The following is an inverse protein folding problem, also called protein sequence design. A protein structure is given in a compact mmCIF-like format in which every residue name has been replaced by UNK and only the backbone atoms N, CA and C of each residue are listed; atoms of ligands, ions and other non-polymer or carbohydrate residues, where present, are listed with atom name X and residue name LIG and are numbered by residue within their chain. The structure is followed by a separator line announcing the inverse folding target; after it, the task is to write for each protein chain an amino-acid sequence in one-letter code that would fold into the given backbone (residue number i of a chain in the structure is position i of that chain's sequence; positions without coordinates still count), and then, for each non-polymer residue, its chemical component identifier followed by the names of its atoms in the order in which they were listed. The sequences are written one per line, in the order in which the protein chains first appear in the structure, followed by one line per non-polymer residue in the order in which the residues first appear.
data_IF_682679021075
#
_entry.id   IF_682679021075
#
_cell.length_a   1.000
_cell.length_b   1.000
_cell.length_c   1.000
_cell.angle_alpha   90.00
_cell.angle_beta   90.00
_cell.angle_gamma   90.00
#
_symmetry.space_group_name_H-M   'P 1'
#
loop_
_entity.id
_entity.type
_entity.pdbx_description
1 polymer ?
#
# COMPACT_ATOMS: atom_id res chain seq x y z
N UNK A 1 -31.41 -55.35 -24.33
CA UNK A 1 -31.17 -54.43 -23.42
C UNK A 1 -29.73 -54.38 -22.96
N UNK A 2 -29.23 -53.50 -23.17
CA UNK A 2 -29.26 -52.44 -21.92
C UNK A 2 -28.30 -52.62 -21.00
N UNK A 3 -26.84 -51.99 -20.27
CA UNK A 3 -25.93 -50.82 -20.61
C UNK A 3 -24.88 -50.64 -19.87
N UNK A 4 -24.54 -49.73 -20.44
CA UNK A 4 -23.18 -48.55 -20.06
C UNK A 4 -22.76 -48.79 -18.59
N UNK A 5 -21.08 -48.78 -18.71
CA UNK A 5 -20.59 -47.78 -18.94
C UNK A 5 -20.15 -47.06 -17.36
N UNK A 6 -19.25 -47.19 -16.59
CA UNK A 6 -18.08 -45.97 -16.17
C UNK A 6 -17.72 -46.36 -15.77
N UNK A 7 -16.38 -46.85 -16.14
CA UNK A 7 -14.78 -45.78 -15.94
C UNK A 7 -14.80 -44.60 -14.53
N UNK A 8 -14.36 -45.56 -13.80
CA UNK A 8 -13.19 -43.78 -12.69
C UNK A 8 -12.48 -43.26 -13.73
N UNK A 9 -13.05 -42.21 -14.86
CA UNK A 9 -12.29 -41.19 -14.97
C UNK A 9 -11.48 -40.65 -13.69
N UNK A 10 -10.21 -40.34 -14.43
CA UNK A 10 -9.20 -39.45 -13.20
C UNK A 10 -9.91 -38.09 -13.10
N UNK A 11 -9.75 -37.74 -12.18
CA UNK A 11 -9.90 -36.71 -11.44
C UNK A 11 -8.24 -35.55 -12.13
N UNK A 12 -8.47 -35.56 -13.21
CA UNK A 12 -7.30 -34.56 -13.25
C UNK A 12 -6.65 -33.07 -12.79
N UNK A 13 -5.94 -33.60 -11.61
CA UNK A 13 -5.97 -32.19 -10.92
C UNK A 13 -4.66 -31.81 -12.17
N UNK A 14 -4.81 -31.08 -12.75
CA UNK A 14 -4.36 -29.88 -13.60
C UNK A 14 -4.92 -28.61 -13.28
N UNK A 15 -4.76 -28.32 -12.01
CA UNK A 15 -4.08 -26.26 -11.91
C UNK A 15 -3.44 -26.35 -12.62
N UNK A 16 -4.03 -26.00 -13.87
CA UNK A 16 -3.64 -25.23 -15.00
C UNK A 16 -2.92 -23.92 -14.55
N UNK A 17 -1.70 -23.52 -14.19
CA UNK A 17 -1.07 -22.09 -14.10
C UNK A 17 -1.48 -21.28 -14.87
N UNK A 18 -2.92 -20.88 -14.98
CA UNK A 18 -3.42 -20.22 -16.31
C UNK A 18 -2.64 -18.88 -16.29
N UNK A 19 -1.57 -19.02 -16.78
CA UNK A 19 -0.59 -17.36 -17.18
C UNK A 19 -1.52 -16.15 -16.97
N UNK A 20 -1.34 -15.58 -16.25
CA UNK A 20 -2.28 -14.12 -15.62
C UNK A 20 -2.23 -13.06 -16.59
N UNK A 21 -3.11 -13.11 -17.71
CA UNK A 21 -3.48 -12.05 -18.59
C UNK A 21 -3.08 -10.24 -18.15
N UNK A 22 -1.93 -10.21 -17.86
CA UNK A 22 -2.03 -8.61 -17.33
C UNK A 22 -2.45 -7.77 -18.94
N UNK A 23 -3.62 -7.28 -18.47
CA UNK A 23 -4.26 -6.35 -19.64
C UNK A 23 -4.11 -5.14 -19.69
N UNK A 24 -2.80 -4.36 -19.10
CA UNK A 24 -2.25 -3.17 -19.32
C UNK A 24 -1.09 -3.38 -19.19
N UNK A 25 -0.37 -2.17 -19.79
CA UNK A 25 0.88 -1.62 -19.92
C UNK A 25 1.57 -0.27 -19.01
N UNK A 26 2.80 -0.31 -19.18
CA UNK A 26 3.23 0.76 -18.09
C UNK A 26 2.78 2.28 -18.47
N UNK A 27 2.27 2.66 -19.81
CA UNK A 27 1.87 3.93 -19.96
C UNK A 27 0.38 3.85 -19.65
N UNK A 28 -0.36 2.64 -19.06
CA UNK A 28 -1.54 3.06 -18.29
C UNK A 28 -1.32 3.00 -17.17
N UNK A 29 -0.35 2.26 -16.51
CA UNK A 29 0.20 2.46 -14.99
C UNK A 29 0.58 3.97 -14.81
N UNK A 30 1.72 4.52 -15.66
CA UNK A 30 1.86 6.13 -15.07
C UNK A 30 0.80 6.67 -15.18
N UNK A 31 -0.36 6.57 -16.18
CA UNK A 31 -1.49 7.37 -16.32
C UNK A 31 -2.38 7.19 -15.20
N UNK A 32 -2.29 6.07 -15.08
CA UNK A 32 -3.20 5.66 -13.03
C UNK A 32 -2.21 6.37 -12.27
N UNK A 33 -0.79 6.42 -12.23
CA UNK A 33 0.13 7.47 -10.89
C UNK A 33 0.12 8.53 -11.27
N UNK A 34 0.09 9.41 -11.93
CA UNK A 34 -0.35 10.94 -12.27
C UNK A 34 -1.87 11.43 -12.06
N UNK A 35 -2.85 10.40 -11.72
CA UNK A 35 -3.92 10.89 -11.87
C UNK A 35 -4.10 10.81 -10.56
N UNK A 36 -3.92 9.14 -9.64
CA UNK A 36 -3.54 9.42 -8.24
C UNK A 36 -3.17 10.88 -7.36
N UNK A 37 -1.83 11.04 -7.97
CA UNK A 37 -0.89 12.23 -7.17
C UNK A 37 -2.09 13.90 -7.20
N UNK A 38 -2.72 13.60 -8.61
CA UNK A 38 -3.78 14.67 -9.42
C UNK A 38 -4.92 14.42 -7.86
N UNK A 39 -5.59 13.37 -7.89
CA UNK A 39 -6.68 13.55 -6.87
C UNK A 39 -6.36 13.58 -5.49
N UNK A 40 -5.18 12.93 -5.06
CA UNK A 40 -4.79 13.09 -3.75
C UNK A 40 -4.46 14.85 -3.21
N UNK A 41 -3.33 15.57 -4.34
CA UNK A 41 -3.58 16.54 -4.02
C UNK A 41 -4.88 17.45 -4.34
N UNK A 42 -5.97 17.39 -4.94
CA UNK A 42 -7.10 18.22 -4.90
C UNK A 42 -8.05 17.64 -3.52
N UNK A 43 -7.88 16.66 -3.21
CA UNK A 43 -8.84 15.93 -2.40
C UNK A 43 -8.57 16.25 -0.91
N UNK A 44 -6.49 16.58 -0.82
CA UNK A 44 -6.27 16.97 0.70
C UNK A 44 -6.44 18.61 0.29
N UNK A 45 -6.34 19.35 -0.49
CA UNK A 45 -6.49 21.01 -0.89
C UNK A 45 -8.04 20.86 -0.35
N UNK A 46 -8.98 20.08 -0.72
CA UNK A 46 -10.59 20.74 -0.40
C UNK A 46 -10.74 20.10 1.27
N UNK A 47 -9.86 19.52 1.39
CA UNK A 47 -9.64 18.98 3.51
C UNK A 47 -9.60 20.29 3.90
N UNK A 48 -8.47 20.69 3.28
CA UNK A 48 -7.95 21.90 3.86
C UNK A 48 -8.69 23.14 4.12
N UNK A 49 -9.24 23.37 3.00
CA UNK A 49 -10.40 24.16 2.88
C UNK A 49 -11.58 24.42 4.08
N UNK A 50 -11.91 23.05 4.10
CA UNK A 50 -13.52 22.98 4.63
C UNK A 50 -12.55 22.82 6.31
N UNK A 51 -11.53 22.32 6.68
CA UNK A 51 -11.39 22.48 7.73
C UNK A 51 -11.22 23.89 8.48
N UNK A 52 -10.04 24.61 7.41
CA UNK A 52 -10.10 25.74 7.44
C UNK A 52 -11.57 26.82 7.66
N UNK A 53 -11.83 26.75 7.13
CA UNK A 53 -13.37 26.80 7.43
C UNK A 53 -14.42 26.63 8.36
N UNK A 54 -14.23 25.47 9.42
CA UNK A 54 -14.80 25.71 10.49
C UNK A 54 -13.14 25.45 11.89
N UNK A 55 -12.69 26.61 10.98
CA UNK A 55 -11.71 26.99 11.83
C UNK A 55 -10.70 26.30 12.58
N UNK A 56 -10.90 25.38 11.92
CA UNK A 56 -9.26 23.92 12.44
C UNK A 56 -7.81 24.73 12.18
N UNK A 57 -7.32 25.05 13.08
CA UNK A 57 -5.77 25.33 12.61
C UNK A 57 -4.95 23.84 12.22
N UNK A 58 -4.36 24.35 11.05
CA UNK A 58 -3.77 23.19 10.09
C UNK A 58 -2.47 23.05 10.42
N UNK A 59 -2.06 24.13 11.25
CA UNK A 59 -0.37 23.82 11.77
C UNK A 59 -0.37 23.49 13.39
N UNK A 60 -1.38 23.62 14.33
CA UNK A 60 -1.74 22.90 15.46
C UNK A 60 -2.91 22.46 15.57
N UNK A 61 -3.52 21.33 14.95
CA UNK A 61 -4.70 20.70 14.60
C UNK A 61 -5.14 19.68 15.91
N UNK A 62 -6.30 20.13 16.80
CA UNK A 62 -6.75 19.60 18.29
C UNK A 62 -6.49 17.99 18.04
N UNK A 63 -6.86 17.30 17.20
CA UNK A 63 -6.78 16.18 16.77
C UNK A 63 -5.69 15.44 15.32
N UNK A 64 -5.59 14.16 15.57
CA UNK A 64 -4.41 13.55 14.35
C UNK A 64 -5.23 14.00 13.04
N UNK A 65 -5.31 14.74 11.83
CA UNK A 65 -5.28 15.03 10.50
C UNK A 65 -5.29 13.82 9.81
N UNK A 66 -4.88 12.78 9.71
CA UNK A 66 -4.86 11.56 9.35
C UNK A 66 -5.88 10.64 9.68
N UNK A 67 -6.63 11.41 10.46
CA UNK A 67 -8.10 9.97 10.90
C UNK A 67 -9.23 11.09 9.59
N UNK A 68 -9.00 11.88 9.05
CA UNK A 68 -9.96 12.71 7.78
C UNK A 68 -8.54 12.50 6.84
N UNK A 69 -7.60 12.31 6.88
CA UNK A 69 -7.04 12.36 5.38
C UNK A 69 -6.51 11.40 5.35
N UNK A 70 -6.64 10.03 5.81
CA UNK A 70 -6.60 8.90 5.42
C UNK A 70 -7.60 8.04 4.55
N UNK A 71 -8.60 7.81 5.53
CA UNK A 71 -10.18 7.76 4.28
C UNK A 71 -10.33 8.39 3.08
N UNK A 72 -10.13 9.85 3.10
CA UNK A 72 -10.18 10.36 1.94
C UNK A 72 -8.81 10.06 0.74
N UNK A 73 -8.04 9.89 1.11
CA UNK A 73 -6.70 9.39 0.22
C UNK A 73 -6.94 8.04 -0.07
N UNK A 74 -6.98 6.99 0.76
CA UNK A 74 -7.56 5.45 -0.32
C UNK A 74 -8.72 5.36 -0.40
N UNK A 75 -9.72 6.60 -0.30
CA UNK A 75 -10.68 6.22 -1.13
C UNK A 75 -10.40 6.82 -2.95
N UNK A 76 -10.04 8.23 -2.98
CA UNK A 76 -9.15 8.44 -4.03
C UNK A 76 -8.46 7.67 -4.97
N UNK A 77 -7.63 6.88 -4.03
CA UNK A 77 -6.51 5.75 -4.74
C UNK A 77 -7.39 4.81 -5.06
N UNK A 78 -8.25 4.32 -4.10
CA UNK A 78 -9.35 2.94 -4.76
C UNK A 78 -10.21 3.13 -5.71
N UNK A 79 -10.95 4.64 -5.58
CA UNK A 79 -11.61 4.83 -6.99
C UNK A 79 -10.55 5.08 -8.65
N UNK A 80 -9.86 5.53 -8.20
CA UNK A 80 -9.04 5.67 -9.44
C UNK A 80 -8.15 4.31 -10.05
N UNK A 81 -7.96 3.51 -9.15
CA UNK A 81 -7.46 2.54 -9.63
C UNK A 81 -8.32 1.15 -9.92
N UNK A 82 -9.43 1.21 -9.34
CA UNK A 82 -10.59 0.21 -9.99
C UNK A 82 -10.88 0.90 -11.24
N UNK A 83 -11.27 2.34 -11.90
CA UNK A 83 -11.15 2.69 -13.14
C UNK A 83 -10.53 2.33 -14.24
N UNK A 84 -9.63 2.67 -13.59
CA UNK A 84 -8.26 2.44 -14.74
C UNK A 84 -8.06 0.80 -15.05
N UNK A 85 -8.57 -0.42 -14.03
CA UNK A 85 -8.21 -1.59 -13.70
C UNK A 85 -9.77 -2.15 -14.76
N UNK A 86 -10.83 -1.44 -14.47
CA UNK A 86 -11.89 -1.52 -15.33
C UNK A 86 -11.87 -1.22 -16.92
N UNK A 87 -11.46 0.31 -16.76
CA UNK A 87 -10.78 0.10 -18.42
C UNK A 87 -9.84 -0.63 -19.31
N UNK A 88 -8.96 -1.04 -18.16
CA UNK A 88 -8.44 -2.19 -18.95
C UNK A 88 -9.19 -3.79 -19.02
N UNK A 89 -10.54 -3.59 -18.76
CA UNK A 89 -11.12 -5.23 -18.86
C UNK A 89 -10.54 -5.73 -17.76
N UNK A 90 -9.90 -5.64 -16.97
CA UNK A 90 -9.36 -6.16 -15.58
C UNK A 90 -10.67 -6.23 -14.80
N UNK A 91 -10.49 -7.19 -13.58
CA UNK A 91 -11.34 -6.87 -12.00
C UNK A 91 -10.52 -6.86 -10.76
N UNK A 92 -10.70 -7.10 -9.63
CA UNK A 92 -10.18 -6.84 -8.14
C UNK A 92 -9.12 -7.96 -8.18
N UNK A 93 -9.76 -9.10 -8.59
CA UNK A 93 -8.74 -10.46 -8.70
C UNK A 93 -7.77 -10.55 -9.67
N UNK A 94 -7.74 -9.78 -10.98
CA UNK A 94 -6.59 -9.50 -11.99
C UNK A 94 -5.78 -8.72 -11.17
N UNK A 95 -6.30 -7.52 -10.37
CA UNK A 95 -5.23 -7.22 -9.42
C UNK A 95 -4.61 -7.91 -8.38
N UNK A 96 -4.89 -8.92 -8.44
CA UNK A 96 -4.28 -10.43 -7.23
C UNK A 96 -4.63 -10.57 -5.73
N UNK A 97 -6.13 -9.74 -5.76
CA UNK A 97 -6.67 -10.55 -4.87
C UNK A 97 -6.76 -11.65 -4.26
N UNK A 98 -6.49 -12.19 -3.25
CA UNK A 98 -6.64 -13.74 -3.40
C UNK A 98 -6.37 -14.00 -1.97
N UNK A 99 -6.76 -15.12 -1.31
CA UNK A 99 -6.80 -15.78 0.09
C UNK A 99 -5.53 -16.26 0.34
N UNK A 100 -4.85 -15.89 1.46
CA UNK A 100 -3.96 -16.49 2.20
C UNK A 100 -4.02 -17.51 3.42
N UNK A 101 -2.81 -18.49 3.25
CA UNK A 101 -3.12 -19.24 4.26
C UNK A 101 -2.59 -18.76 5.56
N UNK A 102 -2.71 -19.25 7.10
CA UNK A 102 -2.43 -18.82 7.82
C UNK A 102 -1.37 -18.74 8.13
N UNK A 103 -0.67 -19.69 7.70
CA UNK A 103 0.71 -20.19 8.02
C UNK A 103 1.89 -18.93 7.12
N UNK A 104 1.05 -18.39 5.71
CA UNK A 104 1.59 -17.56 5.04
C UNK A 104 1.44 -15.87 6.09
N UNK A 105 0.18 -15.91 6.43
CA UNK A 105 -0.04 -14.74 7.35
C UNK A 105 0.86 -14.75 8.39
N UNK A 106 1.39 -15.60 9.30
CA UNK A 106 2.18 -15.52 10.36
C UNK A 106 3.73 -15.18 9.61
N UNK A 107 4.22 -15.62 8.85
CA UNK A 107 5.31 -15.40 8.26
C UNK A 107 5.16 -13.88 7.96
N UNK A 108 3.96 -13.40 6.79
CA UNK A 108 3.99 -11.85 6.90
C UNK A 108 4.12 -11.43 7.80
N UNK A 109 3.60 -11.44 9.00
CA UNK A 109 3.67 -10.32 10.32
C UNK A 109 5.13 -10.27 10.36
N UNK A 110 5.94 -11.35 10.67
CA UNK A 110 7.50 -11.68 10.76
C UNK A 110 8.50 -10.41 9.76
N UNK A 111 7.55 -10.80 8.32
CA UNK A 111 8.69 -9.73 7.52
C UNK A 111 8.19 -8.18 7.45
N UNK A 112 6.85 -8.26 8.09
CA UNK A 112 6.62 -6.71 8.69
C UNK A 112 7.68 -6.25 9.57
N UNK A 113 7.42 -6.87 10.73
CA UNK A 113 9.00 -6.48 11.93
C UNK A 113 10.25 -6.35 11.61
N UNK A 114 10.86 -7.46 10.67
CA UNK A 114 12.31 -6.96 9.62
C UNK A 114 11.88 -5.95 8.69
N UNK A 115 10.71 -5.67 7.97
CA UNK A 115 10.59 -4.56 7.04
C UNK A 115 10.96 -3.21 8.09
N UNK A 116 10.22 -3.09 9.42
CA UNK A 116 10.17 -2.07 10.08
C UNK A 116 11.34 -2.15 10.60
N UNK A 117 12.46 -2.53 11.40
CA UNK A 117 13.87 -2.62 11.37
C UNK A 117 15.01 -1.89 10.34
N UNK A 118 14.32 -2.48 8.92
CA UNK A 118 14.70 -1.86 7.93
C UNK A 118 14.65 -0.80 7.64
N UNK A 119 13.25 -0.08 7.69
CA UNK A 119 13.14 1.38 7.26
C UNK A 119 13.34 1.87 8.44
N UNK A 120 13.52 1.65 9.56
CA UNK A 120 13.71 2.47 11.00
C UNK A 120 15.26 2.68 10.46
N UNK A 121 16.46 1.72 10.16
CA UNK A 121 17.52 1.72 9.42
C UNK A 121 18.07 2.47 8.81
N UNK A 122 17.07 2.94 7.52
CA UNK A 122 17.40 3.73 6.14
C UNK A 122 16.98 5.27 7.34
N UNK A 123 15.92 5.45 8.25
CA UNK A 123 15.54 6.72 8.42
C UNK A 123 16.91 7.19 9.42
N UNK A 124 17.04 6.19 10.07
CA UNK A 124 18.35 6.84 11.29
C UNK A 124 19.66 6.97 10.21
N UNK A 125 19.87 6.32 9.05
CA UNK A 125 21.02 6.60 8.14
C UNK A 125 20.57 8.30 7.43
N UNK A 126 19.65 8.27 6.91
CA UNK A 126 19.34 9.66 6.53
C UNK A 126 19.20 10.99 7.76
N UNK A 127 19.05 10.68 8.87
CA UNK A 127 19.10 11.59 9.92
C UNK A 127 20.31 11.85 10.26
N UNK A 128 21.71 10.79 9.91
CA UNK A 128 22.86 10.64 10.55
C UNK A 128 23.50 11.64 9.70
N UNK A 129 22.86 11.19 8.21
CA UNK A 129 23.84 12.04 7.18
C UNK A 129 22.95 13.39 6.49
N UNK A 130 21.90 13.49 6.95
CA UNK A 130 21.39 15.05 6.30
C UNK A 130 21.29 16.16 8.04
N UNK A 131 21.06 15.61 8.74
CA UNK A 131 20.99 15.90 10.37
C UNK A 131 19.01 16.13 10.27
N UNK A 132 18.70 16.32 11.20
CA UNK A 132 17.44 16.43 12.03
C UNK A 132 16.55 17.31 10.76
N UNK A 133 14.93 16.76 10.58
CA UNK A 133 13.97 17.44 9.72
C UNK A 133 12.89 17.95 10.81
N UNK A 134 12.66 19.71 10.63
CA UNK A 134 11.58 20.11 11.13
C UNK A 134 10.53 19.77 10.99
N UNK A 135 10.48 19.17 9.60
CA UNK A 135 9.14 18.69 8.74
C UNK A 135 8.72 17.16 10.15
N UNK A 136 9.35 16.43 10.72
CA UNK A 136 9.36 15.43 10.83
C UNK A 136 8.31 15.52 12.15
N UNK A 137 8.90 16.38 12.71
CA UNK A 137 8.43 16.70 14.01
C UNK A 137 6.98 17.16 14.07
N UNK A 138 6.53 17.97 12.55
CA UNK A 138 5.48 18.39 12.16
C UNK A 138 4.15 17.57 11.86
N UNK A 139 4.94 16.56 10.97
CA UNK A 139 4.28 15.38 10.49
C UNK A 139 3.83 14.40 11.68
N UNK A 140 4.91 14.42 12.24
CA UNK A 140 4.68 13.39 13.90
C UNK A 140 3.11 13.56 14.35
N UNK A 141 3.14 14.99 14.96
CA UNK A 141 2.11 16.30 15.67
C UNK A 141 0.70 15.73 14.62
N UNK A 142 0.45 15.99 12.96
CA UNK A 142 -0.30 15.64 12.26
C UNK A 142 -1.22 13.46 12.00
N UNK A 143 -0.06 12.90 12.25
CA UNK A 143 -0.58 11.40 12.20
C UNK A 143 -0.61 10.72 13.55
N UNK A 144 -0.03 11.03 14.63
CA UNK A 144 0.67 9.91 15.69
C UNK A 144 -1.23 10.38 16.13
N UNK A 145 -1.72 9.08 16.88
CA UNK A 145 -2.69 9.25 17.29
C UNK A 145 -2.31 9.57 18.93
N UNK A 146 -3.47 10.36 19.43
CA UNK A 146 -3.12 10.42 20.74
C UNK A 146 -4.22 10.20 21.92
N UNK A 147 -4.89 9.12 21.83
CA UNK A 147 -5.53 8.22 22.46
C UNK A 147 -6.12 7.00 22.50
N UNK A 148 -5.96 5.99 23.00
CA UNK A 148 -6.32 4.51 22.80
C UNK A 148 -7.33 4.34 21.82
N UNK A 149 -7.99 5.28 21.67
CA UNK A 149 -9.52 5.16 20.17
C UNK A 149 -8.96 5.31 19.37
N UNK A 150 -8.31 6.88 19.09
CA UNK A 150 -7.29 7.10 17.65
C UNK A 150 -6.13 5.85 17.17
N UNK A 151 -5.68 5.47 18.16
CA UNK A 151 -4.65 4.23 17.54
C UNK A 151 -5.58 3.10 17.29
N UNK A 152 -7.03 2.76 18.28
CA UNK A 152 -7.13 1.65 17.95
C UNK A 152 -7.70 1.69 16.55
N UNK A 153 -8.50 3.02 16.12
CA UNK A 153 -8.84 3.45 14.62
C UNK A 153 -8.24 3.66 13.16
N UNK A 154 -6.67 4.02 13.49
CA UNK A 154 -5.95 3.88 12.68
C UNK A 154 -5.26 2.41 12.56
N UNK A 155 -5.04 2.07 13.09
CA UNK A 155 -4.65 0.30 13.21
C UNK A 155 -5.49 -0.23 12.10
N UNK A 156 -7.27 -0.38 12.40
CA UNK A 156 -7.68 -1.16 12.08
C UNK A 156 -7.99 -0.68 10.52
N UNK A 157 -8.42 1.17 10.07
CA UNK A 157 -7.84 1.97 9.18
C UNK A 157 -6.38 0.84 8.34
N UNK A 158 -5.25 1.17 9.05
CA UNK A 158 -4.21 0.41 8.22
C UNK A 158 -3.93 -1.15 7.58
N UNK A 159 -4.70 -1.88 8.83
CA UNK A 159 -5.19 -3.13 8.11
C UNK A 159 -6.37 -3.81 7.03
N UNK A 160 -6.62 -2.86 7.12
CA UNK A 160 -8.29 -3.18 6.33
C UNK A 160 -8.24 -2.44 5.50
N UNK A 161 -8.03 -1.56 5.23
CA UNK A 161 -7.87 0.15 4.32
C UNK A 161 -6.47 0.49 4.03
N UNK A 162 -5.83 1.01 4.12
CA UNK A 162 -4.40 1.34 3.79
C UNK A 162 -3.62 0.45 3.34
N UNK A 163 -3.62 -0.68 4.04
CA UNK A 163 -2.24 -1.90 3.22
C UNK A 163 -3.12 -2.99 2.21
N UNK A 164 -4.76 -2.86 2.12
CA UNK A 164 -5.10 -3.44 0.58
C UNK A 164 -5.39 -2.07 -0.35
N UNK A 165 -5.47 -1.33 0.31
CA UNK A 165 -5.78 -0.39 -1.20
C UNK A 165 -4.56 0.06 -1.74
N UNK A 166 -3.24 0.61 -1.03
CA UNK A 166 -2.33 0.54 -1.82
C UNK A 166 -2.19 0.03 -2.26
N UNK A 167 -1.76 -1.25 -1.63
CA UNK A 167 -1.08 -2.65 -2.48
C UNK A 167 -1.43 -3.15 -3.56
N UNK A 168 -3.31 -3.06 -3.90
CA UNK A 168 -3.96 -3.13 -4.92
C UNK A 168 -3.49 -2.04 -6.13
N UNK A 169 -3.33 -0.92 -5.78
CA UNK A 169 -2.65 -0.04 -6.45
C UNK A 169 -0.75 -0.04 -7.12
N UNK A 170 0.26 -0.09 -5.87
CA UNK A 170 1.12 -0.29 -6.54
C UNK A 170 1.58 -1.74 -7.09
N UNK A 171 1.25 -2.92 -6.17
CA UNK A 171 1.51 -4.10 -7.04
C UNK A 171 0.35 -4.78 -8.09
N UNK A 172 -1.02 -4.34 -7.99
CA UNK A 172 -1.42 -4.88 -8.26
C UNK A 172 -2.21 -4.17 -9.60
N UNK A 173 -1.49 -2.95 -9.55
CA UNK A 173 -2.03 -2.65 -11.00
C UNK A 173 -0.47 -1.68 -11.73
N UNK A 174 0.12 -1.13 -10.61
CA UNK A 174 1.41 -0.35 -10.88
C UNK A 174 2.65 -1.10 -11.12
N UNK A 175 2.51 -2.46 -10.59
CA UNK A 175 3.87 -3.00 -10.49
C UNK A 175 3.95 -3.90 -11.39
N UNK A 176 2.62 -4.49 -11.67
CA UNK A 176 2.34 -5.56 -12.96
C UNK A 176 2.04 -4.76 -13.92
N UNK A 177 1.75 -4.09 -14.64
CA UNK A 177 1.59 -3.20 -15.82
C UNK A 177 3.24 -2.80 -16.18
N UNK A 178 3.95 -2.44 -14.76
CA UNK A 178 5.92 -2.35 -15.60
C UNK A 178 5.89 -3.64 -15.33
N UNK A 179 6.27 -4.38 -14.98
CA UNK A 179 7.00 -6.12 -15.40
C UNK A 179 6.17 -6.51 -16.74
N UNK A 180 5.10 -6.13 -16.87
CA UNK A 180 4.43 -6.86 -18.39
C UNK A 180 5.23 -5.56 -19.67
N UNK A 181 5.78 -4.69 -19.24
CA UNK A 181 6.63 -3.76 -20.01
C UNK A 181 7.76 -3.90 -20.39
N UNK A 182 8.37 -4.03 -18.83
CA UNK A 182 9.84 -4.13 -18.53
C UNK A 182 10.69 -5.13 -18.11
N UNK A 183 10.10 -6.28 -17.77
CA UNK A 183 9.62 -7.18 -17.39
C UNK A 183 10.03 -7.45 -15.80
N UNK A 184 10.15 -9.06 -14.87
CA UNK A 184 9.67 -8.69 -13.25
C UNK A 184 10.49 -7.98 -12.82
N UNK A 185 11.92 -7.81 -13.17
CA UNK A 185 12.92 -7.29 -11.95
C UNK A 185 12.93 -5.49 -12.68
N UNK A 186 13.10 -5.03 -13.46
CA UNK A 186 12.77 -3.92 -13.94
C UNK A 186 11.16 -2.84 -13.60
N UNK A 187 10.57 -3.36 -13.83
CA UNK A 187 8.86 -3.61 -13.06
C UNK A 187 8.70 -3.02 -11.48
N UNK A 188 9.71 -4.40 -11.13
CA UNK A 188 9.53 -4.11 -9.80
C UNK A 188 10.22 -3.08 -9.28
N UNK A 189 11.85 -2.75 -9.77
CA UNK A 189 12.51 -1.71 -9.14
C UNK A 189 11.58 -0.14 -9.46
N UNK A 190 11.38 0.17 -10.50
CA UNK A 190 10.30 1.02 -11.04
C UNK A 190 9.83 1.32 -10.35
N UNK A 191 8.31 0.53 -9.84
CA UNK A 191 7.25 0.61 -9.43
C UNK A 191 7.70 0.70 -7.70
N UNK A 192 8.48 0.19 -7.02
CA UNK A 192 9.07 0.30 -6.06
C UNK A 192 10.04 1.92 -5.92
N UNK A 193 10.12 2.63 -6.56
CA UNK A 193 10.93 3.70 -6.96
C UNK A 193 9.31 4.93 -6.93
N UNK A 194 8.65 4.67 -7.30
CA UNK A 194 7.25 5.33 -7.92
C UNK A 194 6.61 5.21 -6.39
N UNK A 195 6.67 4.09 -5.65
CA UNK A 195 5.74 4.15 -4.41
C UNK A 195 6.48 4.90 -3.56
N UNK A 196 8.00 5.10 -3.36
CA UNK A 196 8.20 5.72 -2.59
C UNK A 196 8.09 7.78 -3.19
N UNK A 197 7.91 7.61 -4.29
CA UNK A 197 8.17 9.27 -4.55
C UNK A 197 6.67 9.55 -4.32
N UNK A 198 5.87 8.42 -4.17
CA UNK A 198 4.20 8.99 -3.93
C UNK A 198 4.26 9.25 -2.62
N UNK A 199 5.14 8.61 -1.27
CA UNK A 199 4.97 8.95 -0.36
C UNK A 199 6.10 10.26 0.20
N UNK A 200 6.58 11.01 -0.89
CA UNK A 200 7.06 12.43 -0.90
C UNK A 200 5.63 13.51 -0.91
N UNK A 201 3.82 13.19 -0.84
CA UNK A 201 3.32 14.23 -0.77
C UNK A 201 2.97 14.26 0.94
N UNK A 202 3.62 12.93 1.61
CA UNK A 202 3.44 13.56 3.31
C UNK A 202 4.61 14.39 3.35
N UNK A 203 5.82 13.71 3.89
CA UNK A 203 7.23 14.77 3.95
C UNK A 203 8.05 13.96 2.80
N UNK A 204 9.32 14.98 2.44
CA UNK A 204 10.26 14.42 1.56
C UNK A 204 10.98 13.05 1.90
N UNK A 205 11.43 13.13 3.17
CA UNK A 205 12.20 11.94 4.12
C UNK A 205 11.77 10.93 4.17
N UNK A 206 10.24 10.56 3.66
CA UNK A 206 9.52 9.24 3.85
C UNK A 206 9.90 8.45 2.40
N UNK A 207 10.80 8.93 0.99
CA UNK A 207 10.90 8.99 -0.10
C UNK A 207 11.72 7.45 -0.14
N UNK A 208 13.12 7.43 0.98
CA UNK A 208 14.04 6.32 1.24
C UNK A 208 13.31 5.28 1.92
N UNK A 209 12.39 5.33 3.25
CA UNK A 209 12.10 4.70 3.48
C UNK A 209 11.30 4.03 3.57
N UNK A 210 10.42 4.39 2.48
CA UNK A 210 9.12 4.00 2.18
C UNK A 210 9.28 3.24 0.59
N UNK A 211 10.41 3.60 -0.24
CA UNK A 211 11.25 2.79 -1.38
C UNK A 211 11.94 1.43 -0.84
N UNK A 212 12.74 1.87 0.14
CA UNK A 212 13.08 0.29 0.99
C UNK A 212 11.81 -0.80 1.11
N UNK A 213 10.65 -0.23 1.67
CA UNK A 213 9.19 -0.86 2.14
C UNK A 213 8.84 -1.32 0.57
N UNK A 214 9.03 -0.77 -0.23
CA UNK A 214 8.34 -0.92 -1.61
C UNK A 214 9.16 -2.01 -2.44
N UNK A 215 10.36 -1.79 -2.29
CA UNK A 215 11.59 -3.11 -2.33
C UNK A 215 10.68 -4.36 -1.84
N UNK A 216 10.92 -4.73 -0.69
CA UNK A 216 10.40 -5.67 0.35
C UNK A 216 9.30 -6.16 -0.26
N UNK A 217 7.96 -5.25 -0.25
CA UNK A 217 6.54 -5.44 -0.85
C UNK A 217 6.17 -5.98 -2.19
N UNK A 218 7.02 -5.11 -3.05
CA UNK A 218 6.48 -6.22 -4.37
C UNK A 218 7.51 -7.35 -4.87
N UNK A 219 8.83 -7.77 -3.85
CA UNK A 219 9.76 -9.01 -3.62
C UNK A 219 8.56 -9.97 -3.16
N UNK A 220 7.62 -9.51 -2.61
CA UNK A 220 6.37 -10.57 -1.64
C UNK A 220 5.84 -10.59 -2.96
N UNK A 221 4.98 -9.56 -3.60
CA UNK A 221 4.37 -9.91 -4.79
C UNK A 221 4.88 -10.83 -5.34
N UNK A 222 6.19 -10.54 -6.28
CA UNK A 222 6.60 -11.20 -7.04
C UNK A 222 7.17 -13.04 -6.52
N UNK A 223 6.84 -13.49 -5.45
CA UNK A 223 7.29 -14.40 -4.02
C UNK A 223 6.11 -15.42 -4.47
N UNK A 224 5.05 -14.22 -3.55
CA UNK A 224 3.28 -15.15 -3.62
C UNK A 224 2.75 -15.36 -5.01
N UNK A 225 3.23 -15.25 -5.95
CA UNK A 225 2.36 -15.76 -7.46
C UNK A 225 1.49 -14.41 -7.33
N UNK A 226 1.83 -12.89 -7.22
CA UNK A 226 1.26 -12.41 -7.59
C UNK A 226 -0.24 -11.64 -6.75
N UNK A 227 0.25 -11.98 -5.60
CA UNK A 227 -1.04 -11.77 -4.04
C UNK A 227 -1.01 -10.80 -3.24
N UNK A 228 -1.57 -9.63 -3.88
CA UNK A 228 -1.52 -8.36 -3.14
C UNK A 228 -2.24 -8.52 -1.59
N UNK A 229 -2.72 -9.71 -1.24
CA UNK A 229 -3.31 -9.82 -0.28
C UNK A 229 -2.19 -10.04 0.82
N UNK A 230 -1.04 -10.64 0.72
CA UNK A 230 -0.09 -11.51 0.93
C UNK A 230 1.13 -9.55 1.60
N UNK A 231 1.16 -8.92 0.61
CA UNK A 231 2.02 -7.59 0.67
C UNK A 231 0.96 -6.93 1.69
N UNK A 232 -0.50 -6.55 1.68
CA UNK A 232 -1.14 -6.29 2.23
C UNK A 232 -1.17 -6.02 3.88
N UNK A 233 -1.22 -7.54 4.00
CA UNK A 233 -0.89 -7.78 5.80
C UNK A 233 0.43 -7.22 6.07
N UNK A 234 1.52 -7.35 5.38
CA UNK A 234 2.81 -7.09 5.65
C UNK A 234 2.96 -5.42 6.27
N UNK A 235 1.95 -4.78 5.16
CA UNK A 235 2.32 -3.01 4.88
C UNK A 235 0.96 -2.73 5.70
N UNK A 236 -0.02 -3.33 5.98
CA UNK A 236 -1.04 -3.20 7.31
C UNK A 236 -0.51 -3.63 9.09
N UNK A 237 0.22 -4.29 9.16
CA UNK A 237 1.23 -4.77 10.41
C UNK A 237 1.98 -3.78 10.45
N UNK A 238 2.86 -3.40 9.52
CA UNK A 238 3.75 -2.58 9.34
C UNK A 238 3.62 -1.00 9.83
N UNK A 239 2.69 -0.68 9.32
CA UNK A 239 2.15 0.45 9.46
C UNK A 239 1.22 0.32 11.17
N UNK A 240 0.93 -0.48 11.62
CA UNK A 240 -0.17 -0.35 12.90
C UNK A 240 0.73 -0.50 14.25
N UNK A 241 2.37 -1.14 14.05
CA UNK A 241 3.55 -1.14 14.71
C UNK A 241 3.94 0.29 14.34
N UNK A 242 4.13 0.83 13.53
CA UNK A 242 4.50 2.12 13.71
C UNK A 242 3.90 3.34 14.63
N UNK A 243 2.64 3.24 14.19
CA UNK A 243 1.84 3.67 15.07
C UNK A 243 0.97 3.51 16.60
N UNK A 244 1.43 2.15 16.63
CA UNK A 244 1.41 2.11 18.35
C UNK A 244 2.54 2.64 18.69
N UNK A 245 4.31 2.47 17.85
CA UNK A 245 5.50 2.65 18.65
C UNK A 245 5.49 4.44 18.59
N UNK A 246 5.08 4.81 18.10
CA UNK A 246 4.44 6.47 17.84
C UNK A 246 3.41 6.65 19.08
N UNK A 247 2.41 6.53 19.09
CA UNK A 247 1.62 6.54 20.59
C UNK A 247 2.81 6.31 21.51
N UNK A 248 3.26 5.46 21.77
CA UNK A 248 3.90 4.84 22.98
C UNK A 248 5.27 5.90 23.45
N UNK A 249 5.87 5.95 22.48
CA UNK A 249 7.16 6.46 22.47
C UNK A 249 7.28 7.84 22.17
N UNK A 250 6.52 8.65 20.81
CA UNK A 250 6.36 9.94 20.44
C UNK A 250 5.58 10.87 21.10
N UNK A 251 4.26 10.46 21.31
CA UNK A 251 2.67 11.24 21.33
C UNK A 251 2.42 11.72 22.73
N UNK A 252 3.54 12.23 23.59
CA UNK A 252 3.83 12.31 24.81
C UNK A 252 4.59 14.04 24.95
#
# INVERSE_FOLDING_TARGET
MANQINAVSSVDESDETTERKIFWKARSAFACYIIVIAGILLASMFVGLILGHFGIDLMDPSFPLALISIPVNELVILIITLAFARRSGANIRSLGLRKVSIRLSLLMIVVAVSMLALTAAVAFAQTTILGPDPSEEMFSKMVSPRTPLQLLILVVLSLVVVGPVEELFARGYMQSGLEESFGKTKGWLMASFLFGMLHALNITRAIAPTLAAGLVLGLIWQKTDRNTTASAIVHGVYNSIALAIAFFFVAW
#
